data_IF_690269665913
#
_entry.id   IF_690269665913
#
_cell.length_a   1.000
_cell.length_b   1.000
_cell.length_c   1.000
_cell.angle_alpha   90.00
_cell.angle_beta   90.00
_cell.angle_gamma   90.00
#
_symmetry.space_group_name_H-M   'P 1'
#
loop_
_entity.id
_entity.type
_entity.pdbx_description
1 polymer ?
#
# COMPACT_ATOMS: atom_id res chain seq x y z
N UNK A 1 -2.79 17.72 -13.87
CA UNK A 1 -2.06 17.68 -15.11
C UNK A 1 -1.56 16.98 -15.83
N UNK A 2 -1.10 16.68 -17.72
CA UNK A 2 -0.90 15.71 -18.39
C UNK A 2 0.25 16.57 -18.99
N UNK A 3 1.34 15.42 -19.61
CA UNK A 3 2.76 15.35 -20.28
C UNK A 3 2.37 14.43 -20.94
N UNK A 4 3.63 14.06 -21.71
CA UNK A 4 3.87 13.01 -22.56
C UNK A 4 3.96 11.80 -22.23
N UNK A 5 4.63 11.54 -20.55
CA UNK A 5 5.03 10.48 -20.07
C UNK A 5 4.08 10.34 -18.80
N UNK A 6 3.22 11.69 -17.97
CA UNK A 6 3.21 11.11 -16.82
C UNK A 6 1.90 11.78 -16.85
N UNK A 7 0.70 11.24 -15.96
CA UNK A 7 -0.73 12.39 -15.55
C UNK A 7 -0.21 12.37 -14.36
N UNK A 8 -0.61 13.66 -13.92
CA UNK A 8 -0.76 14.14 -12.37
C UNK A 8 -1.73 14.85 -11.88
N UNK A 9 -2.20 14.41 -10.57
CA UNK A 9 -3.70 14.59 -10.17
C UNK A 9 -2.93 15.09 -8.84
N UNK A 10 -4.16 16.10 -8.58
CA UNK A 10 -3.74 17.43 -7.38
C UNK A 10 -5.22 17.24 -6.57
N UNK A 11 -5.05 17.20 -5.84
CA UNK A 11 -6.14 17.41 -4.42
C UNK A 11 -5.63 17.97 -3.35
N UNK A 12 -6.39 18.22 -2.65
CA UNK A 12 -6.27 19.44 -1.16
C UNK A 12 -4.72 18.68 -0.56
N UNK A 13 -4.48 17.57 -0.39
CA UNK A 13 -3.38 16.51 0.84
C UNK A 13 -2.49 16.09 0.20
N UNK A 14 -2.60 15.74 -1.14
CA UNK A 14 -2.12 14.42 -1.68
C UNK A 14 -2.40 14.88 -3.59
N UNK A 15 -0.82 14.75 -3.89
CA UNK A 15 -0.53 14.44 -5.26
C UNK A 15 -0.42 13.37 -5.35
N UNK A 16 -0.90 12.23 -6.71
CA UNK A 16 -0.34 11.80 -7.53
C UNK A 16 0.39 11.93 -9.02
N UNK A 17 1.09 11.17 -8.83
CA UNK A 17 1.67 11.38 -10.33
C UNK A 17 1.42 9.52 -10.83
N UNK A 18 1.19 9.60 -12.45
CA UNK A 18 1.05 8.10 -13.19
C UNK A 18 2.16 8.07 -14.05
N UNK A 19 2.65 6.95 -14.43
CA UNK A 19 3.73 6.87 -15.57
C UNK A 19 2.89 6.33 -16.39
N UNK A 20 2.26 6.69 -17.92
CA UNK A 20 1.87 6.31 -18.71
C UNK A 20 2.60 4.85 -19.47
N UNK A 21 3.55 5.04 -18.90
CA UNK A 21 3.95 3.53 -19.87
C UNK A 21 4.35 1.99 -18.94
N UNK A 22 3.74 2.31 -17.83
CA UNK A 22 3.02 1.04 -17.09
C UNK A 22 2.15 1.37 -15.66
N UNK A 23 1.63 2.25 -15.85
CA UNK A 23 0.88 2.63 -14.89
C UNK A 23 1.32 2.82 -13.08
N UNK A 24 2.64 2.76 -13.10
CA UNK A 24 3.16 2.91 -11.88
C UNK A 24 2.49 4.24 -10.90
N UNK A 25 2.35 4.28 -9.99
CA UNK A 25 1.82 5.26 -8.86
C UNK A 25 2.70 5.75 -8.38
N UNK A 26 3.30 7.48 -7.90
CA UNK A 26 3.74 7.89 -7.18
C UNK A 26 2.81 8.57 -6.19
N UNK A 27 3.14 8.65 -4.89
CA UNK A 27 2.19 9.49 -4.01
C UNK A 27 2.73 10.52 -2.65
N UNK A 28 2.75 11.39 -2.89
CA UNK A 28 3.35 12.73 -2.41
C UNK A 28 2.04 13.37 -1.41
N UNK A 29 2.43 14.11 -0.82
CA UNK A 29 2.47 15.00 0.04
C UNK A 29 1.73 16.16 -0.42
N UNK A 30 1.17 17.29 0.14
CA UNK A 30 0.67 18.29 -0.06
C UNK A 30 1.99 19.55 -0.77
N UNK A 31 3.31 18.96 0.28
CA UNK A 31 4.55 20.08 -0.03
C UNK A 31 5.40 19.21 -1.39
N UNK A 32 5.10 18.27 -1.55
CA UNK A 32 5.51 17.49 -2.85
C UNK A 32 6.94 16.68 -2.19
N UNK A 33 6.54 16.22 -1.02
CA UNK A 33 7.34 15.12 -0.40
C UNK A 33 6.92 13.62 -0.98
N UNK A 34 7.57 12.68 -1.63
CA UNK A 34 7.26 11.50 -1.69
C UNK A 34 7.19 10.61 -0.65
N UNK A 35 5.58 10.66 -0.44
CA UNK A 35 5.55 9.22 0.78
C UNK A 35 5.75 7.98 0.11
N UNK A 36 5.56 7.29 -0.75
CA UNK A 36 5.15 5.99 -1.37
C UNK A 36 5.19 6.13 -2.85
N UNK A 37 5.84 4.92 -3.84
CA UNK A 37 5.69 5.11 -5.25
C UNK A 37 5.67 3.60 -4.98
N UNK A 38 4.84 2.99 -6.22
CA UNK A 38 4.55 1.57 -6.97
C UNK A 38 6.31 1.81 -7.62
N UNK A 39 6.63 0.17 -7.45
CA UNK A 39 7.66 -0.01 -8.11
C UNK A 39 7.82 0.30 -9.47
N UNK A 40 8.99 1.57 -9.73
CA UNK A 40 9.06 2.07 -11.59
C UNK A 40 9.06 1.01 -12.54
N UNK A 41 9.98 -0.12 -12.34
CA UNK A 41 9.78 -0.97 -13.57
C UNK A 41 8.89 -1.91 -13.38
N UNK A 42 8.15 -2.97 -11.95
CA UNK A 42 7.30 -3.49 -12.15
C UNK A 42 6.27 -3.28 -11.25
N UNK A 43 5.19 -2.57 -11.53
CA UNK A 43 4.52 -1.66 -10.49
C UNK A 43 3.11 -3.20 -10.05
N UNK A 44 3.17 -4.15 -10.78
CA UNK A 44 2.42 -4.77 -10.70
C UNK A 44 2.38 -6.06 -11.42
N UNK A 45 2.38 -7.33 -10.66
CA UNK A 45 2.30 -8.67 -11.27
C UNK A 45 1.34 -9.44 -11.23
N UNK A 46 0.53 -9.56 -12.39
CA UNK A 46 -0.56 -10.54 -12.71
C UNK A 46 -0.20 -11.77 -12.74
N UNK A 47 -0.40 -12.99 -12.32
CA UNK A 47 -0.11 -14.29 -12.50
C UNK A 47 -0.96 -15.55 -12.11
N UNK A 48 -1.91 -16.43 -13.12
CA UNK A 48 -2.70 -17.27 -12.71
C UNK A 48 -3.33 -17.08 -11.60
N UNK A 49 -4.04 -15.91 -11.24
CA UNK A 49 -5.04 -15.44 -9.75
C UNK A 49 -4.07 -14.93 -9.13
N UNK A 50 -2.62 -14.99 -8.87
CA UNK A 50 -1.83 -14.34 -8.17
C UNK A 50 -1.92 -12.70 -8.79
N UNK A 51 -2.13 -12.04 -7.78
CA UNK A 51 -1.86 -10.38 -7.89
C UNK A 51 -0.82 -9.81 -6.92
N UNK A 52 0.01 -9.10 -7.54
CA UNK A 52 1.38 -8.72 -6.98
C UNK A 52 0.92 -7.02 -6.92
N UNK A 53 1.39 -6.16 -5.82
CA UNK A 53 1.33 -4.82 -6.29
C UNK A 53 2.98 -4.85 -5.39
N UNK A 54 3.76 -3.73 -6.03
CA UNK A 54 4.94 -4.07 -5.54
C UNK A 54 5.13 -2.59 -4.92
N UNK A 55 5.83 -1.99 -4.09
CA UNK A 55 5.96 -0.81 -3.52
C UNK A 55 7.41 -0.77 -3.29
N UNK A 56 8.09 0.64 -3.57
CA UNK A 56 9.57 0.92 -3.31
C UNK A 56 9.46 1.82 -1.32
N UNK A 57 9.18 0.88 -1.04
CA UNK A 57 9.36 1.83 0.68
C UNK A 57 10.84 1.81 0.90
N UNK A 58 10.89 3.02 1.78
CA UNK A 58 12.40 3.39 1.91
C UNK A 58 12.24 2.92 3.00
N UNK A 59 14.39 2.16 3.15
CA UNK A 59 14.62 1.26 4.42
C UNK A 59 14.58 2.04 6.26
N UNK A 60 14.47 2.99 5.84
CA UNK A 60 14.16 3.85 7.33
C UNK A 60 12.41 4.01 7.78
N UNK A 61 12.21 4.20 6.54
CA UNK A 61 10.40 3.81 6.86
C UNK A 61 9.62 2.42 7.62
N UNK A 62 9.31 2.88 8.44
CA UNK A 62 8.61 1.90 9.96
C UNK A 62 7.50 1.81 8.98
N UNK A 63 6.77 0.48 8.46
CA UNK A 63 5.34 0.27 8.57
C UNK A 63 5.19 -0.90 9.51
N UNK A 64 3.95 -0.38 10.11
CA UNK A 64 3.14 -1.23 11.34
C UNK A 64 1.31 -2.08 10.63
N UNK A 65 1.38 -3.06 11.04
CA UNK A 65 -0.28 -3.39 10.94
C UNK A 65 -1.09 -3.75 11.87
N UNK A 66 -1.97 -4.18 11.67
CA UNK A 66 -2.95 -4.35 13.20
C UNK A 66 -4.04 -5.57 13.03
N UNK A 67 -3.29 -6.34 14.24
CA UNK A 67 -4.27 -7.80 14.05
C UNK A 67 -5.56 -7.59 14.89
N UNK A 68 -6.74 -8.02 14.17
CA UNK A 68 -8.08 -8.21 14.34
C UNK A 68 -8.35 -8.21 16.22
N UNK A 69 -7.52 -8.88 16.75
CA UNK A 69 -7.93 -8.79 18.27
C UNK A 69 -6.77 -8.26 19.23
N UNK A 70 -6.04 -7.62 18.52
CA UNK A 70 -4.39 -6.64 18.65
C UNK A 70 -5.37 -4.98 19.62
N UNK A 71 -4.31 -4.77 20.44
CA UNK A 71 -4.45 -3.19 20.99
C UNK A 71 -3.37 -2.42 20.13
N UNK A 72 -2.28 -3.22 19.93
CA UNK A 72 -1.31 -2.84 19.55
C UNK A 72 -0.81 -2.87 18.05
N UNK A 73 -0.85 -1.42 17.45
CA UNK A 73 0.13 -1.81 16.13
C UNK A 73 1.33 -3.48 15.86
N UNK A 74 1.51 -3.68 15.04
CA UNK A 74 2.94 -4.73 15.14
C UNK A 74 3.82 -4.30 13.88
N UNK A 75 4.94 -4.06 14.00
CA UNK A 75 5.99 -3.76 13.03
C UNK A 75 6.41 -4.73 12.05
N UNK A 76 6.02 -4.26 10.51
CA UNK A 76 6.72 -5.03 9.97
C UNK A 76 7.75 -4.68 9.23
N UNK A 77 8.88 -4.33 9.78
CA UNK A 77 10.15 -4.45 9.34
C UNK A 77 10.80 -5.76 9.07
N UNK A 78 11.15 -6.41 8.18
CA UNK A 78 11.56 -7.58 7.90
C UNK A 78 10.56 -8.39 8.01
N UNK A 79 9.49 -8.46 7.88
CA UNK A 79 8.33 -9.44 8.13
C UNK A 79 7.26 -9.55 6.78
N UNK A 80 6.80 -10.72 6.51
CA UNK A 80 5.52 -10.70 5.75
C UNK A 80 4.33 -11.09 6.82
N UNK A 81 3.27 -10.93 6.79
CA UNK A 81 2.06 -11.19 7.44
C UNK A 81 0.57 -11.24 6.26
N UNK A 82 -0.18 -12.11 7.19
CA UNK A 82 -1.56 -12.22 6.04
C UNK A 82 -2.46 -11.41 7.02
N UNK A 83 -3.07 -10.72 6.16
CA UNK A 83 -4.11 -9.94 6.23
C UNK A 83 -5.14 -10.95 6.11
N UNK A 84 -5.71 -11.92 5.43
CA UNK A 84 -6.69 -12.77 5.42
C UNK A 84 -5.72 -14.15 5.28
N UNK A 85 -6.48 -15.20 5.75
CA UNK A 85 -6.13 -17.18 5.07
C UNK A 85 -6.82 -17.73 5.38
N UNK A 86 -7.62 -18.86 4.88
CA UNK A 86 -8.12 -19.72 4.43
C UNK A 86 -9.61 -19.32 5.36
N UNK A 87 -9.80 -18.35 4.57
CA UNK A 87 -11.54 -17.35 4.61
C UNK A 87 -11.60 -16.61 5.69
N UNK A 88 -10.41 -16.89 6.57
CA UNK A 88 -10.39 -15.90 7.77
C UNK A 88 -9.62 -14.69 7.84
N UNK A 89 -10.00 -13.52 8.55
CA UNK A 89 -9.24 -12.64 8.50
C UNK A 89 -8.01 -12.19 9.85
N UNK A 90 -7.20 -12.28 9.40
CA UNK A 90 -5.86 -12.07 10.69
C UNK A 90 -5.76 -11.08 10.79
N UNK A 91 -5.98 -10.09 10.04
CA UNK A 91 -5.33 -8.68 10.00
C UNK A 91 -6.43 -7.87 9.78
N UNK A 92 -6.64 -6.26 10.56
CA UNK A 92 -7.12 -5.14 9.41
C UNK A 92 -6.32 -5.23 7.55
N UNK A 93 -6.83 -4.96 6.88
CA UNK A 93 -6.58 -5.28 5.81
C UNK A 93 -5.60 -3.92 5.08
N UNK A 94 -5.30 -3.07 6.30
CA UNK A 94 -4.30 -1.73 6.48
C UNK A 94 -3.06 -2.09 7.09
N UNK A 95 -1.71 -1.69 6.08
CA UNK A 95 -0.50 -1.09 6.41
C UNK A 95 -0.21 0.19 6.71
N UNK A 96 0.03 0.81 7.81
CA UNK A 96 0.44 2.27 7.99
C UNK A 96 1.98 2.56 8.16
N UNK A 97 1.91 3.88 7.85
CA UNK A 97 3.55 4.62 7.54
C UNK A 97 3.75 5.09 8.53
N UNK A 98 4.71 5.31 9.22
CA UNK A 98 5.20 6.96 10.04
C UNK A 98 5.50 7.82 9.29
N UNK A 99 5.02 7.37 7.52
CA UNK A 99 5.25 9.08 6.98
C UNK A 99 3.78 9.28 7.15
N UNK A 100 2.89 8.82 8.14
CA UNK A 100 1.24 9.62 7.57
C UNK A 100 0.72 9.07 6.81
N UNK A 101 0.96 7.70 6.76
CA UNK A 101 0.09 7.42 5.06
C UNK A 101 -0.39 6.05 5.42
N UNK A 102 -1.57 5.15 4.95
CA UNK A 102 -1.85 3.90 4.99
C UNK A 102 -2.11 3.36 3.66
N UNK A 103 -1.76 2.63 3.33
CA UNK A 103 -2.48 1.52 2.37
C UNK A 103 -3.78 0.27 2.48
N UNK A 104 -4.90 0.42 2.47
CA UNK A 104 -5.68 -0.80 2.66
C UNK A 104 -5.92 -1.54 1.24
N UNK A 105 -5.75 -3.19 1.50
CA UNK A 105 -6.10 -3.93 0.01
C UNK A 105 -7.72 -3.75 0.12
N UNK A 106 -8.76 -3.77 -1.00
CA UNK A 106 -9.84 -4.03 -0.82
C UNK A 106 -10.54 -5.47 -1.35
N UNK A 107 -9.28 -6.33 -1.29
CA UNK A 107 -9.99 -7.98 -1.92
C UNK A 107 -10.00 -8.62 -0.38
N UNK A 108 -11.16 -9.49 -0.63
CA UNK A 108 -11.72 -10.25 1.02
C UNK A 108 -11.13 -11.55 0.87
N UNK A 109 -10.26 -11.83 -0.58
CA UNK A 109 -9.09 -12.70 -0.43
C UNK A 109 -7.95 -13.54 0.26
N UNK A 110 -7.46 -14.64 -0.23
CA UNK A 110 -6.30 -14.83 0.81
C UNK A 110 -4.98 -13.34 0.60
N UNK A 111 -4.64 -12.54 1.60
CA UNK A 111 -3.73 -11.55 1.38
C UNK A 111 -3.06 -11.38 2.38
N UNK A 112 -1.26 -11.21 2.05
CA UNK A 112 -0.17 -10.96 2.40
C UNK A 112 0.62 -9.80 2.25
N UNK A 113 0.73 -8.83 3.50
CA UNK A 113 1.85 -7.98 3.91
C UNK A 113 3.26 -8.57 3.15
N UNK A 114 3.79 -8.35 2.45
CA UNK A 114 5.52 -8.32 2.48
C UNK A 114 6.76 -6.97 2.64
N UNK A 115 6.97 -7.07 3.80
CA UNK A 115 8.24 -6.24 3.31
C UNK A 115 9.80 -6.68 4.02
N UNK A 116 9.72 -7.92 3.15
CA UNK A 116 11.18 -8.76 3.10
C UNK A 116 12.33 -8.27 1.90
N UNK A 117 13.55 -7.31 2.27
CA UNK A 117 14.19 -6.73 1.49
C UNK A 117 14.35 -8.15 0.02
N UNK A 118 14.72 -9.03 0.62
CA UNK A 118 15.85 -10.25 0.02
C UNK A 118 13.92 -10.87 -0.99
N UNK A 119 13.00 -10.62 -0.44
CA UNK A 119 12.00 -11.32 -0.94
C UNK A 119 10.65 -10.18 -2.28
N UNK A 120 11.06 -9.01 -1.97
CA UNK A 120 9.85 -8.27 -2.35
C UNK A 120 9.50 -7.56 -1.18
N UNK A 121 9.32 -6.32 -1.71
CA UNK A 121 8.27 -5.61 -0.75
C UNK A 121 7.16 -4.99 -1.27
N UNK A 122 5.99 -5.93 -1.27
CA UNK A 122 4.67 -6.23 -1.56
C UNK A 122 2.95 -6.12 -1.04
N UNK A 123 2.46 -6.07 -1.89
CA UNK A 123 0.78 -6.28 -0.84
C UNK A 123 0.54 -7.74 -2.60
N UNK A 124 0.49 -9.02 -1.63
CA UNK A 124 -0.04 -10.04 -2.91
C UNK A 124 -1.62 -10.22 -2.42
N UNK A 125 -2.53 -10.57 -3.40
CA UNK A 125 -3.68 -10.98 -3.14
C UNK A 125 -3.80 -12.38 -3.73
N UNK A 126 -4.61 -13.50 -3.63
CA UNK A 126 -3.97 -14.77 -4.65
C UNK A 126 -6.06 -14.68 -4.96
N UNK A 127 -5.95 -14.86 -5.77
CA UNK A 127 -7.20 -15.53 -6.80
C UNK A 127 -7.99 -13.90 -7.02
N UNK A 128 -7.66 -12.89 -7.30
CA UNK A 128 -8.16 -11.66 -8.20
C UNK A 128 -7.25 -11.58 -9.03
N UNK A 129 -8.06 -10.81 -9.99
CA UNK A 129 -7.51 -10.27 -11.20
C UNK A 129 -6.80 -9.24 -11.80
N UNK A 130 -7.12 -8.25 -10.70
CA UNK A 130 -6.62 -7.13 -10.49
C UNK A 130 -6.11 -6.73 -9.23
N UNK A 131 -5.20 -5.58 -9.05
CA UNK A 131 -4.96 -5.14 -7.89
C UNK A 131 -6.07 -3.79 -7.63
N UNK A 132 -6.65 -3.96 -6.20
CA UNK A 132 -7.46 -2.91 -5.78
C UNK A 132 -7.07 -2.30 -4.35
N UNK A 133 -6.81 -1.11 -4.05
CA UNK A 133 -6.38 -0.97 -2.86
C UNK A 133 -6.69 0.73 -2.56
N UNK A 134 -6.80 1.29 -1.45
CA UNK A 134 -6.99 2.42 -1.13
C UNK A 134 -6.10 3.08 -0.65
N UNK A 135 -5.20 4.22 -1.09
CA UNK A 135 -4.44 5.00 -0.27
C UNK A 135 -4.83 5.70 0.34
N UNK A 136 -4.22 6.14 1.40
CA UNK A 136 -5.01 7.02 2.62
C UNK A 136 -3.70 8.14 2.93
N UNK A 137 -3.63 9.29 2.33
CA UNK A 137 -3.22 10.50 2.40
C UNK A 137 -3.39 11.34 3.89
N UNK A 138 -3.04 10.95 5.39
CA UNK A 138 -3.67 11.38 6.48
C UNK A 138 -2.58 12.38 7.46
N UNK A 139 -1.11 12.58 6.78
CA UNK A 139 0.06 13.04 7.96
C UNK A 139 0.40 12.89 8.95
N UNK A 140 -0.37 11.74 9.74
CA UNK A 140 -0.12 10.80 10.75
C UNK A 140 -0.66 9.24 10.61
N UNK A 141 -0.42 8.38 11.59
CA UNK A 141 -0.76 7.38 11.76
C UNK A 141 -1.94 6.97 12.63
N UNK A 142 -2.39 8.36 13.52
CA UNK A 142 -3.89 8.22 14.05
C UNK A 142 -4.62 8.48 13.38
N UNK A 143 -4.31 9.69 12.03
CA UNK A 143 -5.21 10.08 11.52
C UNK A 143 -5.17 9.17 10.40
N UNK A 144 -4.52 8.37 10.22
CA UNK A 144 -4.90 7.17 8.77
C UNK A 144 -5.47 6.80 9.50
N UNK A 145 -5.48 5.66 10.59
CA UNK A 145 -6.60 4.73 11.17
C UNK A 145 -8.00 5.37 11.53
N UNK A 146 -8.10 6.68 11.82
CA UNK A 146 -9.06 7.75 11.78
C UNK A 146 -10.06 7.17 10.71
N UNK A 147 -9.16 7.89 9.51
CA UNK A 147 -9.96 7.97 8.05
C UNK A 147 -10.19 6.49 7.33
N UNK A 148 -9.63 5.47 7.61
CA UNK A 148 -9.75 3.77 7.02
C UNK A 148 -11.11 3.24 8.13
N UNK A 149 -10.93 3.95 9.64
CA UNK A 149 -12.97 3.40 9.94
C UNK A 149 -14.14 4.31 9.33
N UNK A 150 -13.64 5.15 8.20
CA UNK A 150 -14.62 6.37 7.47
C UNK A 150 -14.87 5.31 5.89
N UNK A 151 -14.06 4.50 6.00
CA UNK A 151 -14.00 3.53 4.46
C UNK A 151 -15.19 2.43 4.45
#
# INVERSE_FOLDING_TARGET
KESKSLIEIQREKLILRIEKKNGAIQYFDADRKLLVSENATEPRLLNNGECYTFFDWDKSEKLKSKGILATDLTDLTNKARYISFGGRQQRLPLVVSNKGYGIATASSRTALFCNIKMYGQYIFVDGDTQSDYYFIGAGSVGHTLELYGTL
#
